data_IF_377642595447
#
_entry.id   IF_377642595447
#
_cell.length_a   1.000
_cell.length_b   1.000
_cell.length_c   1.000
_cell.angle_alpha   90.00
_cell.angle_beta   90.00
_cell.angle_gamma   90.00
#
_symmetry.space_group_name_H-M   'P 1'
#
loop_
_entity.id
_entity.type
_entity.pdbx_description
1 polymer ?
#
# COMPACT_ATOMS: atom_id res chain seq x y z
N UNK A 1 -30.14 -3.88 -70.17
CA UNK A 1 -29.23 -4.41 -68.96
C UNK A 1 -27.85 -4.06 -69.22
N UNK A 2 -27.07 -3.41 -68.03
CA UNK A 2 -25.68 -3.17 -67.79
C UNK A 2 -25.68 -1.79 -68.06
N UNK A 3 -25.45 -0.80 -66.56
CA UNK A 3 -25.00 0.40 -65.88
C UNK A 3 -25.02 0.37 -64.99
N UNK A 4 -24.69 -0.57 -64.01
CA UNK A 4 -24.61 -0.39 -62.51
C UNK A 4 -23.65 -0.86 -62.16
N UNK A 5 -21.97 -0.45 -62.67
CA UNK A 5 -20.72 -0.85 -62.61
C UNK A 5 -19.83 0.54 -61.96
N UNK A 6 -20.45 1.77 -61.90
CA UNK A 6 -19.55 3.02 -62.13
C UNK A 6 -19.75 3.46 -60.42
N UNK A 7 -21.40 2.99 -59.52
CA UNK A 7 -21.06 3.65 -58.46
C UNK A 7 -20.46 2.32 -57.37
N UNK A 8 -19.84 1.38 -57.61
CA UNK A 8 -19.55 0.39 -56.54
C UNK A 8 -17.67 0.79 -56.28
N UNK A 9 -17.14 1.02 -57.44
CA UNK A 9 -15.67 1.47 -56.90
C UNK A 9 -14.97 2.59 -56.17
N UNK A 10 -16.00 3.33 -56.38
CA UNK A 10 -15.55 4.82 -55.46
C UNK A 10 -15.65 4.05 -53.57
N UNK A 11 -17.08 3.56 -53.91
CA UNK A 11 -16.97 2.89 -52.10
C UNK A 11 -16.12 2.37 -51.95
N UNK A 12 -15.39 1.39 -52.74
CA UNK A 12 -14.08 0.19 -52.20
C UNK A 12 -13.08 1.06 -52.09
N UNK A 13 -12.90 2.42 -52.86
CA UNK A 13 -11.56 3.03 -52.73
C UNK A 13 -11.71 4.06 -51.46
N UNK A 14 -13.07 4.71 -50.81
CA UNK A 14 -13.33 5.16 -49.81
C UNK A 14 -13.04 4.08 -48.41
N UNK A 15 -13.36 2.88 -48.56
CA UNK A 15 -13.37 1.66 -47.88
C UNK A 15 -11.60 1.58 -47.49
N UNK A 16 -10.74 1.35 -48.35
CA UNK A 16 -9.40 1.11 -48.35
C UNK A 16 -9.08 2.62 -47.69
N UNK A 17 -9.16 3.88 -47.97
CA UNK A 17 -8.65 4.65 -47.15
C UNK A 17 -8.47 4.78 -45.90
N UNK A 18 -9.97 4.68 -45.16
CA UNK A 18 -10.40 4.42 -44.07
C UNK A 18 -9.70 3.28 -43.22
N UNK A 19 -9.38 1.95 -43.77
CA UNK A 19 -8.32 1.02 -42.96
C UNK A 19 -7.25 1.62 -43.44
N UNK A 20 -6.31 2.51 -44.06
CA UNK A 20 -4.92 2.68 -44.34
C UNK A 20 -5.22 3.78 -42.95
N UNK A 21 -5.65 4.88 -42.85
CA UNK A 21 -6.01 5.55 -41.64
C UNK A 21 -5.97 5.13 -40.60
N UNK A 22 -6.73 4.01 -40.20
CA UNK A 22 -6.67 2.97 -38.62
C UNK A 22 -5.68 2.37 -38.58
N UNK A 23 -4.42 1.55 -39.65
CA UNK A 23 -3.54 1.70 -39.57
C UNK A 23 -2.29 2.12 -39.05
N UNK A 24 -2.33 3.31 -39.50
CA UNK A 24 -1.26 4.65 -39.11
C UNK A 24 -1.69 5.06 -37.63
N UNK A 25 -2.76 4.82 -36.93
CA UNK A 25 -3.09 5.01 -35.41
C UNK A 25 -1.65 4.71 -34.23
N UNK A 26 -1.14 5.36 -34.13
CA UNK A 26 -0.03 4.42 -33.65
C UNK A 26 -0.34 4.36 -32.24
N UNK A 27 -0.38 3.34 -31.76
CA UNK A 27 -0.68 2.44 -30.13
C UNK A 27 0.46 3.34 -29.34
N UNK A 28 -0.13 4.25 -28.89
CA UNK A 28 0.64 4.64 -27.24
C UNK A 28 1.42 3.80 -26.55
N UNK A 29 1.97 2.65 -26.54
CA UNK A 29 2.58 2.21 -25.51
C UNK A 29 3.06 3.06 -24.65
N UNK A 30 2.13 3.08 -23.12
CA UNK A 30 3.00 3.26 -22.21
C UNK A 30 4.10 2.91 -21.84
N UNK A 31 5.41 3.30 -21.98
CA UNK A 31 6.66 2.61 -21.73
C UNK A 31 6.79 3.17 -20.39
N UNK A 32 6.68 1.99 -19.33
CA UNK A 32 7.09 2.07 -18.19
C UNK A 32 8.00 2.64 -17.72
N UNK A 33 7.66 3.46 -17.03
CA UNK A 33 9.29 4.59 -15.71
C UNK A 33 9.58 3.47 -14.54
N UNK A 34 10.29 3.74 -13.63
CA UNK A 34 11.00 3.39 -12.51
C UNK A 34 10.98 4.14 -11.57
N UNK A 35 9.99 4.17 -10.62
CA UNK A 35 9.96 4.65 -9.76
C UNK A 35 10.54 4.24 -8.10
N UNK A 36 11.45 5.44 -7.82
CA UNK A 36 12.42 5.11 -6.23
C UNK A 36 11.67 5.91 -5.43
N UNK A 37 11.43 4.45 -4.90
CA UNK A 37 11.34 5.17 -3.32
C UNK A 37 12.35 5.08 -2.24
N UNK A 38 13.02 6.67 -1.86
CA UNK A 38 13.67 6.79 -0.87
C UNK A 38 13.05 7.23 0.66
N UNK A 39 13.51 6.80 2.02
CA UNK A 39 13.05 6.67 3.25
C UNK A 39 14.43 5.97 4.42
N UNK A 40 14.39 6.71 5.39
CA UNK A 40 14.87 6.13 6.49
C UNK A 40 13.95 6.19 7.56
N UNK A 41 13.90 4.70 8.61
CA UNK A 41 13.47 4.41 9.85
C UNK A 41 14.01 5.69 10.93
N UNK A 42 13.35 6.62 10.97
CA UNK A 42 13.96 7.51 12.09
C UNK A 42 14.34 7.65 13.53
N UNK A 43 13.58 6.50 13.62
CA UNK A 43 12.53 6.28 15.02
C UNK A 43 12.64 4.23 15.13
N UNK A 44 13.59 3.94 16.10
CA UNK A 44 13.07 2.48 16.09
C UNK A 44 11.66 2.40 16.74
N UNK A 45 11.27 1.25 16.67
CA UNK A 45 9.83 0.98 17.56
C UNK A 45 10.20 0.77 18.87
N UNK A 46 9.63 0.75 19.99
CA UNK A 46 9.46 0.36 20.71
C UNK A 46 10.12 -1.16 21.36
N UNK A 47 10.63 -0.92 22.41
CA UNK A 47 11.52 -2.37 22.89
C UNK A 47 10.33 -2.67 23.80
N UNK A 48 10.24 -4.21 24.22
CA UNK A 48 9.17 -5.11 24.61
C UNK A 48 9.98 -6.09 25.09
N UNK A 49 9.81 -6.06 26.74
CA UNK A 49 10.34 -6.74 27.35
C UNK A 49 9.27 -7.40 28.59
N UNK A 50 9.45 -8.94 28.45
CA UNK A 50 8.32 -9.80 29.73
C UNK A 50 9.30 -10.30 31.08
N UNK A 51 8.75 -9.83 31.92
CA UNK A 51 9.45 -10.28 33.24
C UNK A 51 8.30 -10.12 34.39
N UNK A 52 8.07 -10.90 35.26
CA UNK A 52 7.07 -11.24 36.50
C UNK A 52 5.71 -11.38 35.35
N UNK A 53 5.68 -11.61 34.70
CA UNK A 53 3.84 -11.09 34.24
C UNK A 53 3.60 -9.94 34.03
N UNK A 54 4.41 -9.15 33.64
CA UNK A 54 3.86 -7.70 33.11
C UNK A 54 4.72 -7.36 32.22
N UNK A 55 4.59 -6.63 30.99
CA UNK A 55 5.28 -6.16 29.84
C UNK A 55 5.69 -4.72 29.92
N UNK A 56 6.93 -5.05 30.01
CA UNK A 56 7.69 -3.45 29.77
C UNK A 56 8.00 -2.73 28.37
N UNK A 57 7.29 -1.74 28.02
CA UNK A 57 7.69 -1.47 26.80
C UNK A 57 8.57 -0.12 26.99
N UNK A 58 9.60 0.37 26.66
CA UNK A 58 10.82 1.31 26.41
C UNK A 58 10.41 1.60 25.06
N UNK A 59 10.58 2.94 24.61
CA UNK A 59 10.56 4.05 23.68
C UNK A 59 11.68 4.50 23.88
N UNK A 60 12.51 4.77 22.57
CA UNK A 60 13.69 6.17 23.03
C UNK A 60 13.19 7.41 21.55
N UNK A 61 13.05 8.34 21.81
CA UNK A 61 12.14 9.60 20.76
C UNK A 61 13.26 10.89 20.92
N UNK A 62 14.31 11.34 20.11
CA UNK A 62 14.51 11.96 20.30
C UNK A 62 15.78 12.26 21.34
N UNK A 63 16.50 11.14 21.71
CA UNK A 63 17.49 11.54 22.64
C UNK A 63 16.87 11.13 24.11
N UNK A 64 15.85 10.69 23.71
CA UNK A 64 15.00 10.56 25.39
C UNK A 64 14.41 9.39 25.04
N UNK A 65 14.44 8.34 26.38
CA UNK A 65 14.17 7.04 27.02
C UNK A 65 12.66 7.30 28.02
N UNK A 66 11.41 6.93 27.70
CA UNK A 66 10.22 6.63 28.57
C UNK A 66 10.15 5.10 28.08
N UNK A 67 9.80 4.46 29.64
CA UNK A 67 9.18 3.01 29.76
C UNK A 67 8.17 3.37 30.64
N UNK A 68 6.78 2.23 30.30
CA UNK A 68 5.53 2.31 30.87
C UNK A 68 5.62 0.94 31.29
N UNK A 69 5.66 0.55 32.24
CA UNK A 69 5.40 -1.30 32.58
C UNK A 69 3.43 -1.22 32.11
N UNK A 70 3.27 -2.39 31.41
CA UNK A 70 1.80 -2.40 31.06
C UNK A 70 1.46 -3.65 31.51
N UNK A 71 0.39 -4.20 31.51
CA UNK A 71 -0.26 -5.14 32.36
C UNK A 71 -0.68 -6.32 31.22
N UNK A 72 -0.57 -7.58 31.42
CA UNK A 72 -1.46 -8.80 31.01
C UNK A 72 -2.64 -8.63 30.79
N UNK A 73 -3.47 -7.69 31.34
CA UNK A 73 -4.99 -7.29 30.86
C UNK A 73 -5.57 -7.72 29.28
N UNK A 74 -6.50 -7.71 29.03
CA UNK A 74 -6.67 -7.65 27.76
C UNK A 74 -7.78 -6.09 27.42
N UNK A 75 -7.01 -4.93 28.62
CA UNK A 75 -7.50 -3.10 28.42
C UNK A 75 -6.54 -2.89 27.51
N UNK A 76 -6.89 -1.95 26.51
CA UNK A 76 -6.17 -1.16 25.57
C UNK A 76 -5.10 0.37 26.51
N UNK A 77 -4.24 0.01 26.53
CA UNK A 77 -2.98 0.84 26.98
C UNK A 77 -2.25 1.52 26.08
N UNK A 78 -1.65 2.64 26.70
CA UNK A 78 -1.29 3.84 26.07
C UNK A 78 0.26 3.20 25.90
N UNK A 79 1.28 3.77 24.88
CA UNK A 79 2.22 3.48 24.53
C UNK A 79 2.84 4.45 25.14
N UNK A 80 4.74 4.68 26.15
CA UNK A 80 5.84 5.64 26.08
C UNK A 80 5.06 6.91 25.07
N UNK A 81 5.54 7.93 25.78
CA UNK A 81 5.12 9.23 24.71
C UNK A 81 3.72 9.28 23.85
N UNK A 82 2.65 8.64 24.23
CA UNK A 82 1.91 8.67 23.32
C UNK A 82 1.82 8.25 22.00
N UNK A 83 2.99 7.47 21.90
CA UNK A 83 2.97 7.15 20.38
C UNK A 83 1.80 6.26 19.32
N UNK A 84 1.10 5.57 20.32
CA UNK A 84 0.06 4.74 20.14
C UNK A 84 -0.71 4.01 21.25
N UNK A 85 -0.92 2.84 20.86
CA UNK A 85 -1.89 2.10 21.79
C UNK A 85 -1.62 0.99 22.02
N UNK A 86 -1.65 0.30 22.76
CA UNK A 86 -1.31 -1.70 22.71
C UNK A 86 -2.35 -2.27 23.43
N UNK A 87 -2.96 -3.47 23.04
CA UNK A 87 -3.81 -4.54 23.42
C UNK A 87 -3.39 -5.76 23.37
N UNK A 88 -3.77 -6.85 24.71
CA UNK A 88 -3.79 -7.70 24.80
C UNK A 88 -4.69 -8.28 24.40
N UNK A 89 -5.18 -9.18 23.22
CA UNK A 89 -6.30 -10.07 23.40
C UNK A 89 -5.59 -11.92 23.24
N UNK A 90 -6.62 -12.45 24.06
CA UNK A 90 -6.29 -13.93 23.99
C UNK A 90 -7.12 -14.55 22.92
N UNK A 91 -6.50 -15.64 22.26
CA UNK A 91 -6.35 -15.93 20.59
C UNK A 91 -6.21 -17.55 21.10
N UNK A 92 -7.47 -18.36 21.39
CA UNK A 92 -7.03 -19.67 21.79
C UNK A 92 -6.27 -19.94 22.84
N UNK A 93 -4.94 -21.05 22.74
CA UNK A 93 -3.99 -21.04 23.62
C UNK A 93 -2.87 -20.20 23.87
N UNK A 94 -3.11 -18.89 23.20
CA UNK A 94 -2.34 -18.00 23.56
C UNK A 94 -2.73 -16.25 23.25
N UNK A 95 -1.66 -15.17 23.82
CA UNK A 95 -2.52 -13.77 23.78
C UNK A 95 -1.07 -13.34 22.78
N UNK A 96 -2.41 -12.61 21.61
CA UNK A 96 -1.92 -12.00 20.85
C UNK A 96 -1.79 -10.65 21.20
N UNK A 97 -0.36 -9.77 21.13
CA UNK A 97 -0.74 -8.11 21.26
C UNK A 97 -0.28 -7.75 19.93
N UNK A 98 -1.36 -6.66 20.07
CA UNK A 98 -1.43 -5.49 19.01
C UNK A 98 -0.61 -4.04 19.66
N UNK A 99 0.18 -3.85 18.16
CA UNK A 99 0.78 -2.37 18.83
C UNK A 99 0.28 -1.51 17.60
N UNK A 100 -0.59 -0.57 17.77
CA UNK A 100 -1.04 0.51 16.48
C UNK A 100 -0.58 1.63 17.38
N UNK A 101 0.41 2.24 16.58
CA UNK A 101 1.12 3.54 16.29
C UNK A 101 0.08 4.77 16.00
N UNK A 102 -0.26 5.75 16.34
CA UNK A 102 -0.97 6.95 15.47
C UNK A 102 0.30 7.03 14.78
#
# INVERSE_FOLDING_TARGET
MFMKINTECEAMKKLTYVFVLMALSSSSFATGGQITFRGAIVETGCDTLIVHSQIKQSCTRGGKTEAATLGLNDSQQSLPFKLGTMQLKKVGNYRMMTVNYY
#
